data_IF_136514643483
#
_entry.id   IF_136514643483
#
_cell.length_a   1.000
_cell.length_b   1.000
_cell.length_c   1.000
_cell.angle_alpha   90.00
_cell.angle_beta   90.00
_cell.angle_gamma   90.00
#
_symmetry.space_group_name_H-M   'P 1'
#
loop_
_entity.id
_entity.type
_entity.pdbx_description
1 polymer ?
#
# COMPACT_ATOMS: atom_id res chain seq x y z
N UNK A 1 -10.30 -4.72 -10.86
CA UNK A 1 -8.59 -4.57 -10.31
C UNK A 1 -8.93 -5.20 -9.43
N UNK A 2 -8.11 -6.21 -9.03
CA UNK A 2 -8.53 -6.78 -7.57
C UNK A 2 -7.93 -6.43 -6.35
N UNK A 3 -8.76 -6.09 -5.49
CA UNK A 3 -7.80 -6.02 -3.82
C UNK A 3 -8.12 -7.02 -3.24
N UNK A 4 -7.29 -7.12 -2.14
CA UNK A 4 -7.36 -7.95 -1.03
C UNK A 4 -7.32 -7.30 0.25
N UNK A 5 -7.47 -8.18 1.63
CA UNK A 5 -7.35 -8.15 2.59
C UNK A 5 -6.11 -8.86 3.12
N UNK A 6 -5.99 -8.40 4.51
CA UNK A 6 -4.60 -9.31 4.93
C UNK A 6 -5.35 -9.65 6.64
N UNK A 7 -5.46 -10.69 7.24
CA UNK A 7 -5.80 -11.18 8.46
C UNK A 7 -5.03 -10.60 9.42
N UNK A 8 -5.80 -9.88 10.56
CA UNK A 8 -4.81 -9.14 11.79
C UNK A 8 -4.49 -7.69 11.27
N UNK A 9 -4.22 -7.23 10.32
CA UNK A 9 -4.30 -6.05 9.84
C UNK A 9 -5.40 -4.84 9.14
N UNK A 10 -6.75 -4.73 10.04
CA UNK A 10 -7.43 -4.28 9.28
C UNK A 10 -6.90 -2.89 9.62
N UNK A 11 -7.05 -1.57 9.13
CA UNK A 11 -7.74 -1.24 8.08
C UNK A 11 -8.02 -1.45 6.67
N UNK A 12 -6.45 -1.51 6.46
CA UNK A 12 -5.72 -1.70 5.06
C UNK A 12 -6.77 -2.66 3.74
N UNK A 13 -6.25 -2.04 3.19
CA UNK A 13 -6.85 -2.86 2.03
C UNK A 13 -5.41 -2.48 0.39
N UNK A 14 -5.16 -3.85 0.19
CA UNK A 14 -4.21 -3.77 -0.21
C UNK A 14 -4.51 -4.33 -1.83
N UNK A 15 -3.50 -3.95 -3.20
CA UNK A 15 -3.47 -3.89 -4.31
C UNK A 15 -1.94 -4.02 -4.99
N UNK A 16 -2.13 -4.74 -6.35
CA UNK A 16 -1.03 -5.35 -7.30
C UNK A 16 -1.24 -4.44 -8.13
N UNK A 17 -0.18 -3.11 -8.54
CA UNK A 17 -0.32 -2.36 -9.63
C UNK A 17 0.49 -2.57 -10.24
N UNK A 18 0.81 -2.37 -11.83
CA UNK A 18 1.78 -2.52 -12.71
C UNK A 18 1.98 -0.97 -13.08
N UNK A 19 3.10 -0.36 -12.90
CA UNK A 19 3.83 0.78 -12.67
C UNK A 19 5.02 0.78 -13.84
N UNK A 20 4.86 0.69 -15.50
CA UNK A 20 5.83 0.35 -16.46
C UNK A 20 6.44 -0.78 -16.55
N UNK A 21 7.54 -1.36 -15.84
CA UNK A 21 8.10 -2.61 -15.74
C UNK A 21 7.82 -2.76 -14.65
N UNK A 22 7.60 -2.26 -13.65
CA UNK A 22 7.53 -2.51 -11.96
C UNK A 22 6.34 -2.85 -11.40
N UNK A 23 6.22 -4.44 -10.36
CA UNK A 23 4.68 -4.70 -9.97
C UNK A 23 4.68 -3.63 -8.75
N UNK A 24 4.26 -3.26 -8.36
CA UNK A 24 4.60 -2.40 -6.73
C UNK A 24 3.18 -3.13 -6.26
N UNK A 25 3.31 -3.10 -4.86
CA UNK A 25 2.51 -3.89 -4.00
C UNK A 25 1.89 -2.28 -2.96
N UNK A 26 0.74 -2.02 -3.24
CA UNK A 26 -0.07 -0.97 -2.69
C UNK A 26 -1.09 -0.80 -1.52
N UNK A 27 -0.79 -0.26 -0.54
CA UNK A 27 -1.84 -0.83 0.48
C UNK A 27 -2.29 0.80 1.18
N UNK A 28 -3.85 0.85 1.32
CA UNK A 28 -4.22 2.02 1.78
C UNK A 28 -5.14 1.61 3.06
N UNK A 29 -4.97 2.74 4.13
CA UNK A 29 -6.14 2.56 5.07
C UNK A 29 -5.67 4.24 6.02
N UNK A 30 -6.51 4.85 6.54
CA UNK A 30 -6.54 5.57 8.11
C UNK A 30 -6.68 6.70 6.99
N UNK A 31 -6.55 7.33 5.24
CA UNK A 31 -5.88 8.16 4.90
C UNK A 31 -4.80 8.25 4.31
N UNK A 32 -3.57 6.79 4.69
CA UNK A 32 -2.51 6.83 4.38
C UNK A 32 -2.56 5.99 3.11
N UNK A 33 -1.40 5.72 2.36
CA UNK A 33 -1.10 5.08 0.74
C UNK A 33 0.03 4.69 1.06
N UNK A 34 0.87 3.43 1.22
CA UNK A 34 1.83 3.01 1.15
C UNK A 34 2.29 1.66 0.25
N UNK A 35 3.60 2.35 -0.66
CA UNK A 35 4.05 1.32 -1.37
C UNK A 35 4.98 0.63 -1.50
N UNK A 36 5.66 -0.25 -1.98
CA UNK A 36 6.74 -1.18 -1.77
C UNK A 36 6.76 -1.97 -3.74
N UNK A 37 7.74 -1.63 -4.09
CA UNK A 37 8.18 -2.69 -5.54
C UNK A 37 8.18 -4.00 -4.95
N UNK A 38 7.36 -4.99 -5.32
CA UNK A 38 7.71 -6.49 -6.07
C UNK A 38 8.95 -7.44 -6.56
N UNK A 39 9.04 -7.83 -6.47
CA UNK A 39 10.12 -8.89 -7.07
C UNK A 39 8.88 -9.78 -7.51
N UNK A 40 9.36 -10.20 -9.12
CA UNK A 40 8.50 -11.04 -9.80
C UNK A 40 8.81 -12.24 -9.32
N UNK A 41 7.31 -12.83 -8.79
CA UNK A 41 7.27 -14.09 -8.42
C UNK A 41 7.43 -14.06 -6.32
N UNK A 42 7.76 -13.20 -5.85
CA UNK A 42 7.87 -12.58 -4.44
C UNK A 42 6.27 -13.04 -3.89
N UNK A 43 5.71 -13.70 -2.63
CA UNK A 43 5.01 -13.91 -2.23
C UNK A 43 4.04 -12.47 -1.73
N UNK A 44 3.05 -12.38 -2.32
CA UNK A 44 2.30 -10.95 -2.32
C UNK A 44 1.64 -11.32 -0.77
N UNK A 45 1.29 -12.19 -0.10
CA UNK A 45 0.96 -12.26 1.43
C UNK A 45 2.25 -11.59 2.42
N UNK A 46 3.35 -12.26 2.68
CA UNK A 46 4.64 -11.98 3.06
C UNK A 46 4.99 -10.13 2.91
N UNK A 47 4.70 -9.96 1.80
CA UNK A 47 5.18 -8.35 1.38
C UNK A 47 3.89 -7.64 1.95
N UNK A 48 2.72 -8.00 1.57
CA UNK A 48 1.42 -7.16 2.80
C UNK A 48 1.95 -6.88 3.95
N UNK A 49 2.04 -7.49 4.68
CA UNK A 49 2.50 -7.34 5.82
C UNK A 49 4.12 -6.73 6.32
N UNK A 50 5.07 -7.07 5.53
CA UNK A 50 6.77 -6.08 5.77
C UNK A 50 6.28 -4.58 5.27
N UNK A 51 5.36 -4.40 4.06
CA UNK A 51 5.02 -3.01 3.32
C UNK A 51 4.22 -2.35 4.85
N UNK A 52 3.53 -2.69 5.39
CA UNK A 52 2.97 -2.22 6.83
C UNK A 52 4.56 -1.86 7.58
N UNK A 53 5.35 -2.84 7.67
CA UNK A 53 6.35 -2.59 8.99
C UNK A 53 7.41 -1.83 8.47
N UNK A 54 7.63 -1.94 7.25
CA UNK A 54 8.86 -1.36 6.50
C UNK A 54 8.28 -0.77 4.89
N UNK A 55 7.46 0.38 4.90
CA UNK A 55 7.27 0.80 3.79
C UNK A 55 7.99 1.44 3.02
N UNK A 56 8.39 1.00 1.45
CA UNK A 56 9.36 1.84 0.50
C UNK A 56 9.09 3.58 0.41
N UNK A 57 7.82 3.79 0.31
CA UNK A 57 7.25 4.99 0.17
C UNK A 57 6.32 4.99 1.09
N UNK A 58 5.91 6.19 1.46
CA UNK A 58 4.45 6.92 2.10
C UNK A 58 3.83 7.96 1.81
N UNK A 59 2.93 8.28 1.28
CA UNK A 59 1.47 9.03 1.02
C UNK A 59 1.00 9.11 2.61
N UNK A 60 0.92 10.14 3.40
CA UNK A 60 0.56 10.17 4.56
C UNK A 60 -0.37 11.96 3.40
N UNK A 61 -1.67 11.44 3.48
CA UNK A 61 -2.65 12.81 3.23
C UNK A 61 -3.09 13.21 4.78
N UNK A 62 -2.56 14.09 5.47
CA UNK A 62 -3.25 14.98 6.49
C UNK A 62 -4.44 15.27 6.13
N UNK A 63 -5.37 15.54 6.81
CA UNK A 63 -6.99 15.95 6.89
C UNK A 63 -6.69 16.94 6.11
N UNK A 64 -7.95 16.96 5.33
CA UNK A 64 -8.09 17.96 4.40
C UNK A 64 -8.68 19.69 5.39
N UNK A 65 -8.04 20.25 5.91
CA UNK A 65 -8.02 21.24 6.42
C UNK A 65 -7.19 22.87 6.36
N UNK A 66 -5.92 22.78 5.33
CA UNK A 66 -5.72 23.27 4.88
C UNK A 66 -5.32 23.83 3.24
N UNK A 67 -7.07 23.73 2.58
CA UNK A 67 -7.34 24.12 1.45
C UNK A 67 -7.85 25.19 1.31
N UNK A 68 -8.28 26.12 2.12
CA UNK A 68 -9.05 27.31 2.37
C UNK A 68 -8.28 28.76 3.42
N UNK A 69 -7.46 29.18 2.88
CA UNK A 69 -6.83 30.80 2.76
C UNK A 69 -6.46 31.32 1.68
#
# INVERSE_FOLDING_TARGET
MMTFKLPGVPPWTFRIVLIGQQVVLEATGEGQSLSKILDPGSSRIRNGYELLDFPQCALINPPILLAAA
#
